data_IF_954447912908
#
_entry.id   IF_954447912908
#
_cell.length_a   1.000
_cell.length_b   1.000
_cell.length_c   1.000
_cell.angle_alpha   90.00
_cell.angle_beta   90.00
_cell.angle_gamma   90.00
#
_symmetry.space_group_name_H-M   'P 1'
#
loop_
_entity.id
_entity.type
_entity.pdbx_description
1 polymer ?
#
# COMPACT_ATOMS: atom_id res chain seq x y z
N UNK A 1 -15.12 -20.52 21.16
CA UNK A 1 -14.38 -19.93 19.67
C UNK A 1 -12.56 -20.16 20.73
N UNK A 2 -12.22 -21.24 19.44
CA UNK A 2 -10.67 -21.46 20.08
C UNK A 2 -9.91 -20.06 19.91
N UNK A 3 -8.80 -19.65 20.25
CA UNK A 3 -7.69 -18.98 19.26
C UNK A 3 -6.55 -18.59 20.14
N UNK A 4 -5.33 -18.65 19.31
CA UNK A 4 -3.87 -19.00 19.71
C UNK A 4 -3.65 -17.27 19.38
N UNK A 5 -2.66 -16.79 20.53
CA UNK A 5 -1.71 -15.67 20.46
C UNK A 5 -0.73 -16.16 20.28
N UNK A 6 0.36 -15.32 19.38
CA UNK A 6 2.06 -15.05 19.55
C UNK A 6 2.33 -13.79 19.37
N UNK A 7 3.26 -13.97 20.60
CA UNK A 7 3.90 -12.39 20.57
C UNK A 7 5.13 -12.22 20.54
N UNK A 8 6.04 -13.59 19.77
CA UNK A 8 7.10 -14.39 19.50
C UNK A 8 7.82 -12.93 18.43
N UNK A 9 7.11 -12.26 17.72
CA UNK A 9 7.46 -11.30 16.94
C UNK A 9 8.12 -10.04 17.29
N UNK A 10 9.14 -9.95 17.51
CA UNK A 10 9.99 -8.43 18.26
C UNK A 10 10.62 -7.69 16.36
N UNK A 11 10.04 -6.40 16.33
CA UNK A 11 9.99 -5.85 15.20
C UNK A 11 11.00 -5.06 14.98
N UNK A 12 11.31 -4.37 16.48
CA UNK A 12 12.12 -3.25 16.99
C UNK A 12 12.00 -1.98 18.52
N UNK A 13 12.98 -1.73 19.24
CA UNK A 13 13.05 -1.26 20.16
C UNK A 13 11.70 -1.68 21.71
N UNK A 14 11.63 -3.29 21.67
CA UNK A 14 10.50 -3.67 22.58
C UNK A 14 9.10 -3.74 22.03
N UNK A 15 8.95 -3.28 20.39
CA UNK A 15 7.60 -3.25 19.96
C UNK A 15 7.27 -5.00 19.53
N UNK A 16 6.28 -5.88 20.31
CA UNK A 16 5.71 -6.89 19.69
C UNK A 16 4.53 -6.82 18.81
N UNK A 17 4.55 -7.34 17.58
CA UNK A 17 3.64 -7.48 16.30
C UNK A 17 2.91 -8.81 16.97
N UNK A 18 1.96 -8.96 17.57
CA UNK A 18 1.20 -10.18 17.87
C UNK A 18 0.59 -10.51 16.88
N UNK A 19 0.52 -11.94 16.58
CA UNK A 19 -0.25 -12.11 15.52
C UNK A 19 -1.35 -13.00 16.47
N UNK A 20 -2.91 -13.25 15.84
CA UNK A 20 -3.70 -14.08 16.44
C UNK A 20 -4.21 -14.92 15.32
N UNK A 21 -4.70 -16.10 15.81
CA UNK A 21 -4.88 -17.32 14.72
C UNK A 21 -6.80 -17.44 15.28
N UNK A 22 -7.34 -17.58 14.19
CA UNK A 22 -9.11 -17.66 15.21
C UNK A 22 -9.51 -19.17 14.28
N UNK A 23 -9.83 -20.49 14.79
CA UNK A 23 -10.12 -21.71 13.45
C UNK A 23 -11.13 -20.77 13.36
N UNK A 24 -11.68 -21.06 12.48
CA UNK A 24 -13.13 -21.46 11.56
C UNK A 24 -13.31 -22.59 11.03
N UNK A 25 -13.76 -23.77 11.97
CA UNK A 25 -13.69 -25.41 11.32
C UNK A 25 -15.31 -25.08 10.27
N UNK A 26 -16.03 -24.36 10.66
CA UNK A 26 -17.01 -24.20 9.70
C UNK A 26 -16.97 -23.54 8.29
N UNK A 27 -15.81 -22.82 7.74
CA UNK A 27 -15.71 -22.42 6.52
C UNK A 27 -14.85 -23.03 5.71
N UNK A 28 -15.06 -23.85 4.27
CA UNK A 28 -14.61 -24.57 3.77
C UNK A 28 -13.70 -23.07 2.67
N UNK A 29 -12.57 -23.95 2.22
CA UNK A 29 -12.30 -23.08 1.44
C UNK A 29 -12.67 -22.35 0.24
N UNK A 30 -13.55 -22.93 -0.28
CA UNK A 30 -14.70 -22.04 -1.15
C UNK A 30 -15.37 -20.93 -0.54
N UNK A 31 -15.73 -21.33 1.01
CA UNK A 31 -16.38 -20.16 1.84
C UNK A 31 -15.56 -18.83 2.15
N UNK A 32 -13.86 -18.88 2.34
CA UNK A 32 -13.01 -17.77 2.09
C UNK A 32 -12.62 -17.28 0.57
N UNK A 33 -14.11 -16.56 0.56
CA UNK A 33 -14.24 -15.48 -0.42
C UNK A 33 -12.73 -15.10 -0.56
N UNK A 34 -12.62 -14.67 -1.91
CA UNK A 34 -10.84 -13.71 -2.41
C UNK A 34 -11.18 -13.07 -2.23
N UNK A 35 -10.76 -12.38 -1.05
CA UNK A 35 -10.57 -10.90 -0.62
C UNK A 35 -9.80 -10.67 -1.88
N UNK A 36 -10.86 -9.71 -2.90
CA UNK A 36 -10.33 -8.93 -3.77
C UNK A 36 -9.37 -7.60 -3.53
N UNK A 37 -8.33 -8.11 -2.48
CA UNK A 37 -7.34 -7.40 -2.46
C UNK A 37 -6.62 -7.01 -3.81
N UNK A 38 -7.45 -6.32 -4.45
CA UNK A 38 -7.10 -5.71 -5.59
C UNK A 38 -5.36 -5.78 -6.56
N UNK A 39 -5.63 -6.85 -6.84
CA UNK A 39 -4.12 -8.22 -7.11
C UNK A 39 -3.39 -6.98 -7.86
N UNK A 40 -4.00 -6.35 -8.75
CA UNK A 40 -3.04 -5.30 -9.59
C UNK A 40 -2.76 -4.15 -8.77
N UNK A 41 -1.53 -4.12 -8.44
CA UNK A 41 -0.91 -2.67 -8.35
C UNK A 41 -0.98 -1.74 -8.95
N UNK A 42 -0.89 -0.95 -8.69
CA UNK A 42 -0.38 0.42 -9.52
C UNK A 42 0.23 0.27 -10.96
N UNK A 43 -0.55 0.55 -12.10
CA UNK A 43 -0.30 0.70 -13.31
C UNK A 43 -0.31 2.11 -13.77
N UNK A 44 0.79 2.24 -14.82
CA UNK A 44 0.75 3.52 -15.57
C UNK A 44 -0.90 4.15 -16.77
N UNK A 45 -1.09 4.68 -15.93
CA UNK A 45 -2.58 5.81 -16.69
C UNK A 45 -3.96 5.86 -15.05
N UNK A 46 -3.17 4.89 -14.19
CA UNK A 46 -4.10 4.84 -12.95
C UNK A 46 -4.45 6.06 -12.15
N UNK A 47 -5.86 6.45 -12.14
CA UNK A 47 -5.84 7.68 -11.12
C UNK A 47 -5.44 7.24 -9.89
N UNK A 48 -4.36 8.40 -9.13
CA UNK A 48 -4.27 8.36 -7.57
C UNK A 48 -4.69 9.41 -7.07
N UNK A 49 -4.31 9.02 -5.45
CA UNK A 49 -4.57 9.84 -4.68
C UNK A 49 -3.53 10.04 -3.71
N UNK A 50 -2.72 10.93 -3.82
CA UNK A 50 -1.60 11.12 -2.49
C UNK A 50 -2.37 11.22 -0.78
N UNK A 51 -1.50 10.05 0.07
CA UNK A 51 -2.09 10.04 1.03
C UNK A 51 -1.29 10.32 2.03
N UNK A 52 -0.15 11.25 1.75
CA UNK A 52 0.72 11.48 2.45
C UNK A 52 1.02 12.67 2.54
N UNK A 53 1.52 13.88 3.66
CA UNK A 53 2.63 15.35 3.74
C UNK A 53 3.37 15.27 2.68
N UNK A 54 3.52 16.55 2.13
CA UNK A 54 2.96 17.55 2.49
C UNK A 54 1.44 17.56 1.51
N UNK A 55 1.58 16.52 0.18
CA UNK A 55 0.39 16.63 -0.78
C UNK A 55 -0.83 16.19 -0.34
N UNK A 56 -0.67 15.62 0.52
CA UNK A 56 -2.16 14.61 1.04
C UNK A 56 -3.24 15.74 0.85
N UNK A 57 -3.94 14.55 0.15
CA UNK A 57 -6.24 14.67 -0.66
C UNK A 57 -5.32 15.11 -2.00
N UNK A 58 -4.30 15.72 -2.78
CA UNK A 58 -4.38 15.58 -3.98
C UNK A 58 -4.62 14.86 -4.77
N UNK A 59 -5.15 14.66 -6.33
CA UNK A 59 -5.49 13.57 -7.20
C UNK A 59 -4.59 13.65 -8.43
N UNK A 60 -3.61 12.99 -8.87
CA UNK A 60 -3.49 12.86 -10.13
C UNK A 60 -3.30 11.33 -10.98
N UNK A 61 -2.71 11.60 -12.14
CA UNK A 61 -2.37 10.17 -13.21
C UNK A 61 -1.33 9.81 -12.98
N UNK A 62 -1.06 8.36 -12.88
CA UNK A 62 0.88 7.62 -12.55
C UNK A 62 0.98 7.69 -14.31
N UNK A 63 1.99 8.46 -14.78
CA UNK A 63 3.00 8.48 -16.00
C UNK A 63 4.16 7.77 -15.88
N UNK A 64 4.46 7.37 -14.81
CA UNK A 64 5.65 6.28 -14.72
C UNK A 64 5.73 5.59 -13.79
N UNK A 65 6.59 4.10 -14.09
CA UNK A 65 7.14 3.17 -12.93
C UNK A 65 8.85 2.92 -13.00
N UNK A 66 9.55 3.77 -12.36
CA UNK A 66 10.36 3.35 -12.39
C UNK A 66 11.41 2.18 -11.94
N UNK A 67 11.80 0.97 -12.08
CA UNK A 67 11.90 -0.12 -11.92
C UNK A 67 13.32 -0.08 -10.63
N UNK A 68 13.81 0.63 -10.72
CA UNK A 68 15.45 1.06 -9.51
C UNK A 68 14.68 1.58 -8.69
N UNK A 69 14.85 1.28 -7.33
CA UNK A 69 14.59 2.04 -5.92
C UNK A 69 15.19 3.39 -6.58
N UNK A 70 14.55 4.31 -6.30
CA UNK A 70 15.34 5.57 -5.66
C UNK A 70 15.61 6.12 -4.36
N UNK A 71 16.91 7.15 -4.08
CA UNK A 71 16.79 7.70 -2.88
C UNK A 71 16.02 8.90 -2.70
N UNK A 72 14.87 8.78 -1.74
CA UNK A 72 14.21 10.10 -1.40
C UNK A 72 14.51 11.06 -0.65
N UNK A 73 14.04 11.96 -0.19
CA UNK A 73 14.32 13.26 0.48
C UNK A 73 15.24 12.59 2.17
N UNK A 74 14.01 11.46 2.35
CA UNK A 74 14.45 10.86 3.95
C UNK A 74 15.34 10.03 4.06
N UNK A 75 16.19 10.08 3.14
CA UNK A 75 17.80 9.14 2.81
C UNK A 75 17.28 8.10 2.47
N UNK A 76 15.83 7.42 2.44
CA UNK A 76 15.26 6.38 2.19
C UNK A 76 15.50 5.57 0.40
N UNK A 77 15.55 4.85 0.53
CA UNK A 77 15.58 3.61 -0.53
C UNK A 77 14.76 3.50 -1.29
N UNK A 78 14.03 3.46 -2.19
CA UNK A 78 12.25 2.78 -2.31
C UNK A 78 11.75 3.10 -3.69
N UNK A 79 10.73 2.63 -3.88
CA UNK A 79 10.48 2.47 -5.08
C UNK A 79 8.98 3.64 -5.12
N UNK A 80 9.68 4.24 -6.44
CA UNK A 80 8.70 5.66 -6.54
C UNK A 80 7.91 5.64 -7.60
N UNK A 81 6.75 6.48 -7.74
CA UNK A 81 5.82 6.46 -8.54
C UNK A 81 5.73 8.25 -9.48
N UNK A 82 5.91 8.22 -10.94
CA UNK A 82 6.50 9.53 -11.30
C UNK A 82 4.02 10.23 -11.23
N UNK A 83 3.94 11.24 -10.71
CA UNK A 83 2.41 11.35 -10.77
C UNK A 83 2.12 12.61 -11.63
N UNK A 84 1.36 13.10 -12.54
CA UNK A 84 1.10 13.81 -12.88
C UNK A 84 -0.17 14.86 -12.21
N UNK A 85 -0.06 15.54 -11.20
CA UNK A 85 -1.34 15.95 -10.69
C UNK A 85 -2.20 16.78 -11.79
N UNK A 86 -3.49 17.50 -11.10
CA UNK A 86 -4.64 18.13 -11.56
C UNK A 86 -4.09 19.56 -12.64
N UNK A 87 -2.82 20.00 -11.87
CA UNK A 87 -2.74 21.09 -12.10
C UNK A 87 -1.09 21.28 -12.93
N UNK A 88 -0.55 20.17 -13.73
CA UNK A 88 0.37 19.57 -14.52
C UNK A 88 1.73 19.58 -13.73
N UNK A 89 1.25 19.77 -12.87
CA UNK A 89 2.50 19.89 -11.74
C UNK A 89 2.69 18.11 -11.93
N UNK A 90 3.99 17.55 -11.94
CA UNK A 90 4.82 16.27 -11.88
C UNK A 90 5.61 16.32 -10.69
N UNK A 91 5.09 15.07 -9.83
CA UNK A 91 6.22 14.49 -8.47
C UNK A 91 6.13 13.39 -9.02
N UNK A 92 7.24 12.95 -7.90
CA UNK A 92 7.93 11.87 -7.76
C UNK A 92 7.48 11.74 -6.04
N UNK A 93 7.11 10.18 -6.20
CA UNK A 93 6.67 10.07 -4.76
C UNK A 93 6.54 8.44 -4.02
N UNK A 94 6.76 7.73 -3.31
CA UNK A 94 6.89 6.90 -3.19
C UNK A 94 5.78 5.70 -3.40
N UNK A 95 5.40 4.76 -3.69
CA UNK A 95 4.73 3.64 -4.14
C UNK A 95 3.49 4.11 -3.01
N UNK A 96 4.37 3.88 -1.60
CA UNK A 96 3.50 3.46 -0.72
C UNK A 96 2.55 4.39 -0.21
N UNK A 97 3.07 5.97 -0.71
CA UNK A 97 2.42 7.35 -0.76
C UNK A 97 1.01 7.58 -1.37
N UNK A 98 0.45 6.96 -1.96
CA UNK A 98 -0.08 6.79 -2.96
C UNK A 98 -1.81 5.82 -2.54
N UNK A 99 -3.27 6.29 -3.19
CA UNK A 99 -3.78 5.63 -3.24
C UNK A 99 -4.82 4.95 -4.58
N UNK A 100 -4.78 3.55 -4.98
CA UNK A 100 -5.46 3.90 -6.09
C UNK A 100 -6.86 4.59 -6.08
N UNK A 101 -7.32 4.80 -6.96
CA UNK A 101 -8.82 5.04 -7.08
C UNK A 101 -10.07 4.21 -7.99
N UNK A 102 -10.77 3.76 -7.56
CA UNK A 102 -11.94 3.26 -8.67
C UNK A 102 -12.90 4.00 -9.01
N UNK A 103 -12.68 3.88 -10.78
CA UNK A 103 -13.58 5.01 -11.03
C UNK A 103 -15.01 4.09 -10.86
N UNK A 104 -16.20 4.84 -10.06
CA UNK A 104 -17.48 4.26 -9.64
C UNK A 104 -18.93 4.22 -10.84
#
# INVERSE_FOLDING_TARGET
HKASISGATQIRAGVIRPEVVVPRPELAPEDVGEERMDARGVEVGDTVRLIRAPLFGRIGRVIGLPPEPRQIPTESVTRVLEVELEGGERVVVPRANVERMEER
#
